data_IF_332427352531
#
_entry.id   IF_332427352531
#
_cell.length_a   1.000
_cell.length_b   1.000
_cell.length_c   1.000
_cell.angle_alpha   90.00
_cell.angle_beta   90.00
_cell.angle_gamma   90.00
#
_symmetry.space_group_name_H-M   'P 1'
#
loop_
_entity.id
_entity.type
_entity.pdbx_description
1 polymer ?
#
# COMPACT_ATOMS: atom_id res chain seq x y z
N UNK A 1 9.21 11.76 -1.91
CA UNK A 1 8.57 11.04 -1.50
C UNK A 1 6.99 11.19 -1.70
N UNK A 2 6.60 10.43 -2.00
CA UNK A 2 5.31 10.72 -2.56
C UNK A 2 4.16 9.95 -1.51
N UNK A 3 3.79 10.89 -0.87
CA UNK A 3 3.29 11.18 0.40
C UNK A 3 2.00 10.86 0.28
N UNK A 4 1.02 11.51 -0.63
CA UNK A 4 -0.23 11.50 -1.26
C UNK A 4 -0.24 10.32 -1.60
N UNK A 5 0.09 9.21 -2.41
CA UNK A 5 0.46 7.86 -2.51
C UNK A 5 -0.03 7.04 -1.10
N UNK A 6 1.06 7.65 -0.22
CA UNK A 6 1.73 6.90 1.01
C UNK A 6 -0.08 7.28 1.83
N UNK A 7 -0.50 8.49 1.91
CA UNK A 7 -1.85 8.43 2.40
C UNK A 7 -3.57 7.62 1.68
N UNK A 8 -2.93 7.40 0.44
CA UNK A 8 -3.93 6.63 -0.26
C UNK A 8 -3.81 5.24 0.35
N UNK A 9 -2.74 4.33 0.44
CA UNK A 9 -2.30 3.24 1.04
C UNK A 9 -2.94 3.03 2.25
N UNK A 10 -2.68 4.13 3.39
CA UNK A 10 -3.11 4.32 4.99
C UNK A 10 -4.77 4.22 4.79
N UNK A 11 -5.46 4.78 4.00
CA UNK A 11 -6.67 5.30 3.63
C UNK A 11 -7.54 3.26 3.38
N UNK A 12 -6.65 3.13 2.63
CA UNK A 12 -6.99 1.61 2.04
C UNK A 12 -7.08 0.64 3.31
N UNK A 13 -5.59 0.61 3.96
CA UNK A 13 -5.20 -0.38 5.35
C UNK A 13 -6.28 -0.46 6.07
N UNK A 14 -7.13 0.83 6.32
CA UNK A 14 -7.96 1.63 7.57
C UNK A 14 -9.30 1.01 7.07
N UNK A 15 -9.58 0.96 5.73
CA UNK A 15 -10.97 0.31 4.86
C UNK A 15 -11.09 -1.19 5.19
N UNK A 16 -9.58 -1.80 5.52
CA UNK A 16 -9.58 -3.27 6.07
C UNK A 16 -9.48 -3.40 7.34
N UNK A 17 -9.42 -2.45 7.93
CA UNK A 17 -9.38 -2.79 9.19
C UNK A 17 -8.15 -2.65 10.03
N UNK A 18 -7.31 -2.17 9.53
CA UNK A 18 -6.17 -2.43 9.65
C UNK A 18 -5.87 -1.34 10.89
N UNK A 19 -5.13 -1.29 11.62
CA UNK A 19 -4.87 -0.10 12.64
C UNK A 19 -3.54 0.75 11.96
N UNK A 20 -3.90 1.67 11.81
CA UNK A 20 -2.89 2.96 11.25
C UNK A 20 -2.62 3.81 12.51
N UNK A 21 -2.70 3.56 13.61
CA UNK A 21 -2.93 5.10 14.29
C UNK A 21 -1.09 5.36 14.53
N UNK A 22 -0.19 3.95 14.23
CA UNK A 22 1.44 4.75 14.56
C UNK A 22 2.02 4.12 12.66
N UNK A 23 1.72 4.23 11.97
CA UNK A 23 1.72 3.52 10.58
C UNK A 23 2.70 5.03 10.30
N UNK A 24 4.41 4.78 9.53
CA UNK A 24 4.58 5.71 9.04
C UNK A 24 5.15 5.52 7.80
N UNK A 25 5.33 6.07 6.65
CA UNK A 25 5.90 5.63 5.81
C UNK A 25 7.20 4.73 6.01
N UNK A 26 8.00 4.35 7.11
CA UNK A 26 9.04 3.30 7.05
C UNK A 26 9.05 2.13 8.02
N UNK A 27 7.23 1.86 7.99
CA UNK A 27 6.34 1.06 8.65
C UNK A 27 6.59 -0.38 7.60
N UNK A 28 6.71 -1.40 7.81
CA UNK A 28 6.51 -2.92 6.96
C UNK A 28 5.32 -3.39 7.34
N UNK A 29 4.35 -3.65 6.04
CA UNK A 29 3.53 -4.30 5.99
C UNK A 29 3.14 -5.30 7.52
N UNK A 30 4.75 -6.56 7.34
CA UNK A 30 5.10 -7.27 8.31
C UNK A 30 4.95 -6.84 9.77
N UNK A 31 5.86 -5.39 9.65
CA UNK A 31 5.18 -5.25 10.78
C UNK A 31 3.90 -4.95 11.56
N UNK A 32 3.08 -4.43 10.77
CA UNK A 32 1.72 -4.46 10.99
C UNK A 32 1.24 -5.89 10.99
N UNK A 33 2.02 -7.14 10.75
CA UNK A 33 0.92 -7.99 10.99
C UNK A 33 -0.48 -8.09 9.46
N UNK A 34 0.13 -7.66 8.69
CA UNK A 34 -0.41 -7.98 6.76
C UNK A 34 0.28 -9.06 6.49
N UNK A 35 -0.43 -10.79 6.29
CA UNK A 35 0.28 -11.71 5.86
C UNK A 35 -0.07 -11.50 4.25
N UNK A 36 0.49 -12.21 3.19
CA UNK A 36 0.01 -12.56 2.08
C UNK A 36 -1.11 -12.09 1.77
N UNK A 37 -2.32 -12.62 2.07
CA UNK A 37 -3.57 -12.45 1.52
C UNK A 37 -4.41 -11.41 2.32
N UNK A 38 -3.62 -10.65 2.56
CA UNK A 38 -4.34 -9.21 3.30
C UNK A 38 -3.57 -7.75 2.19
N UNK A 39 -2.47 -8.30 2.09
CA UNK A 39 -1.51 -7.73 0.65
C UNK A 39 -2.19 -7.82 0.08
N UNK A 40 -2.54 -9.14 -0.47
CA UNK A 40 -3.42 -9.11 -1.88
C UNK A 40 -4.96 -8.46 -2.30
N UNK A 41 -5.17 -8.57 -0.92
CA UNK A 41 -6.83 -7.22 -0.61
C UNK A 41 -6.72 -6.29 -0.88
N UNK A 42 -5.15 -5.77 -0.44
CA UNK A 42 -4.70 -4.55 -0.24
C UNK A 42 -4.17 -4.07 -1.89
N UNK A 43 -3.78 -4.86 -2.22
CA UNK A 43 -3.21 -4.64 -3.74
C UNK A 43 -4.77 -4.71 -4.88
N UNK A 44 -5.60 -5.53 -4.15
CA UNK A 44 -7.19 -5.32 -4.91
C UNK A 44 -7.64 -3.76 -5.13
N UNK A 45 -7.62 -3.25 -3.71
CA UNK A 45 -8.08 -2.53 -3.79
C UNK A 45 -7.70 -0.76 -4.21
N UNK A 46 -6.70 -0.97 -4.12
CA UNK A 46 -5.44 0.13 -4.58
C UNK A 46 -5.36 0.07 -5.89
N UNK A 47 -5.64 -1.12 -6.98
CA UNK A 47 -5.85 -1.24 -8.59
C UNK A 47 -7.31 -0.62 -8.33
N UNK A 48 -7.95 -0.27 -7.69
CA UNK A 48 -9.51 0.41 -8.10
C UNK A 48 -9.19 1.68 -7.88
N UNK A 49 -8.71 2.24 -7.09
CA UNK A 49 -8.06 3.67 -6.14
C UNK A 49 -7.67 4.50 -7.74
N UNK A 50 -6.40 3.41 -7.98
CA UNK A 50 -5.74 3.87 -8.98
C UNK A 50 -6.02 3.80 -10.47
N UNK A 51 -6.84 2.68 -10.51
CA UNK A 51 -6.86 2.52 -11.96
C UNK A 51 -6.13 1.76 -12.40
N UNK A 52 -5.30 1.17 -12.16
CA UNK A 52 -3.79 0.46 -12.85
C UNK A 52 -3.99 -1.34 -11.97
N UNK A 53 -3.20 -1.93 -12.95
CA UNK A 53 -3.33 -3.13 -12.41
C UNK A 53 -2.09 -3.26 -11.64
N UNK A 54 -2.11 -4.31 -10.44
CA UNK A 54 -1.11 -4.60 -9.51
C UNK A 54 -0.80 -5.99 -9.86
N UNK A 55 0.38 -6.75 -10.03
CA UNK A 55 0.29 -8.18 -10.10
C UNK A 55 0.93 -8.94 -8.88
N UNK A 56 0.43 -9.87 -8.61
CA UNK A 56 0.59 -10.49 -7.13
C UNK A 56 2.49 -10.47 -7.21
N UNK A 57 2.77 -10.42 -5.73
CA UNK A 57 4.40 -10.12 -5.70
C UNK A 57 4.84 -9.20 -6.10
N UNK A 58 4.55 -8.00 -6.56
CA UNK A 58 5.15 -6.62 -6.82
C UNK A 58 4.93 -5.42 -5.51
N UNK A 59 3.88 -6.17 -4.80
CA UNK A 59 4.02 -5.84 -2.98
C UNK A 59 4.07 -7.26 -2.61
N UNK A 60 5.44 -7.33 -1.21
CA UNK A 60 5.55 -8.16 -0.51
C UNK A 60 5.57 -7.50 0.90
N UNK A 61 5.17 -8.40 1.64
CA UNK A 61 5.36 -7.85 3.36
C UNK A 61 6.38 -7.24 3.70
N UNK A 62 7.99 -7.66 3.42
CA UNK A 62 9.02 -6.95 4.03
C UNK A 62 9.07 -5.10 3.22
N UNK A 63 8.35 -5.12 2.61
CA UNK A 63 8.18 -3.60 2.01
C UNK A 63 7.79 -2.67 3.09
N UNK A 64 7.93 -1.64 3.03
CA UNK A 64 7.98 -0.60 3.79
C UNK A 64 6.65 0.14 2.81
N UNK A 65 5.48 1.06 3.91
CA UNK A 65 4.64 1.87 2.81
C UNK A 65 4.80 2.75 1.98
N UNK A 66 6.46 2.83 2.64
CA UNK A 66 6.90 4.50 1.43
C UNK A 66 7.60 3.66 0.12
N UNK A 67 8.14 2.39 0.50
CA UNK A 67 8.57 1.48 -0.54
C UNK A 67 7.22 1.19 -1.56
N UNK A 68 5.92 1.02 -1.30
CA UNK A 68 4.77 0.53 -2.05
C UNK A 68 4.46 1.30 -2.58
N UNK A 69 4.73 2.95 -2.05
CA UNK A 69 4.12 3.72 -2.54
C UNK A 69 5.34 4.05 -3.88
N UNK A 70 6.73 4.42 -3.79
CA UNK A 70 7.71 4.32 -4.99
C UNK A 70 6.88 3.46 -5.78
N UNK A 71 6.97 1.82 -5.85
CA UNK A 71 6.40 0.73 -6.90
C UNK A 71 5.50 1.23 -7.93
N UNK A 72 4.52 2.35 -6.58
CA UNK A 72 3.30 2.42 -7.62
C UNK A 72 3.45 3.88 -8.51
N UNK A 73 4.60 4.91 -7.96
CA UNK A 73 5.30 6.03 -8.27
C UNK A 73 5.82 5.57 -9.83
N UNK A 74 6.38 4.52 -9.92
CA UNK A 74 6.97 4.28 -10.85
C UNK A 74 6.32 3.44 -12.14
N UNK A 75 4.91 3.31 -11.42
CA UNK A 75 3.92 2.64 -12.28
C UNK A 75 2.71 4.23 -13.41
N UNK A 76 3.52 5.11 -12.97
CA UNK A 76 2.89 6.42 -13.46
C UNK A 76 1.50 6.76 -12.77
N UNK A 77 1.29 6.51 -11.68
CA UNK A 77 -0.10 6.74 -10.85
C UNK A 77 0.10 7.92 -10.14
N UNK A 78 -1.02 8.57 -10.76
CA UNK A 78 -0.96 10.09 -9.96
C UNK A 78 -2.33 9.98 -9.00
N UNK A 79 -2.41 10.92 -8.37
CA UNK A 79 -3.46 11.53 -7.15
C UNK A 79 -3.42 12.42 -6.95
N UNK A 80 -4.84 12.71 -6.95
CA UNK A 80 -5.37 14.06 -7.28
C UNK A 80 -6.11 14.53 -6.12
#
# INVERSE_FOLDING_TARGET
>A
MDSAIVGRIVVALTELNVPTDEVTPDTTFDAMEIDSLLLEELALRLQKVFGIEIETGELVPEHTVGEAAAVLAARGVAVV
#
